data_IF_917153809708
#
_entry.id   IF_917153809708
#
_cell.length_a   1.000
_cell.length_b   1.000
_cell.length_c   1.000
_cell.angle_alpha   90.00
_cell.angle_beta   90.00
_cell.angle_gamma   90.00
#
_symmetry.space_group_name_H-M   'P 1'
#
loop_
_entity.id
_entity.type
_entity.pdbx_description
1 polymer ?
#
# COMPACT_ATOMS: atom_id res chain seq x y z
N UNK A 1 7.67 -1.85 11.64
CA UNK A 1 7.59 -2.88 10.14
C UNK A 1 8.52 -2.84 9.18
N UNK A 2 8.57 -3.84 8.65
CA UNK A 2 9.74 -4.21 7.43
C UNK A 2 8.69 -3.97 5.72
N UNK A 3 8.76 -3.31 5.59
CA UNK A 3 8.03 -2.79 4.95
C UNK A 3 8.51 -3.45 3.00
N UNK A 4 9.76 -4.04 3.22
CA UNK A 4 10.90 -4.50 2.10
C UNK A 4 10.24 -6.24 1.88
N UNK A 5 9.18 -7.04 2.72
CA UNK A 5 8.82 -7.70 2.85
C UNK A 5 6.84 -7.75 2.23
N UNK A 6 6.93 -6.59 2.16
CA UNK A 6 5.51 -6.77 1.46
C UNK A 6 4.77 -7.94 1.13
N UNK A 7 5.48 -8.13 0.05
CA UNK A 7 5.25 -9.15 -1.06
C UNK A 7 4.93 -10.65 0.26
N UNK A 8 5.33 -10.86 1.24
CA UNK A 8 5.16 -11.89 2.10
C UNK A 8 3.81 -11.51 2.79
N UNK A 9 3.63 -10.79 2.87
CA UNK A 9 2.36 -10.26 3.64
C UNK A 9 0.79 -10.34 2.94
N UNK A 10 -0.41 -11.03 3.83
CA UNK A 10 -1.71 -11.51 2.95
C UNK A 10 -1.96 -10.08 2.59
N UNK A 11 -2.03 -10.12 1.63
CA UNK A 11 -2.58 -8.58 0.80
C UNK A 11 -4.23 -7.93 1.22
N UNK A 12 -4.83 -9.23 2.20
CA UNK A 12 -6.05 -9.06 2.69
C UNK A 12 -5.65 -7.56 4.39
N UNK A 13 -4.21 -8.60 5.09
CA UNK A 13 -4.02 -7.66 5.79
C UNK A 13 -2.93 -6.63 5.70
N UNK A 14 -2.49 -6.63 4.50
CA UNK A 14 -1.31 -5.49 4.01
C UNK A 14 -2.48 -4.07 3.85
N UNK A 15 -3.31 -4.47 2.88
CA UNK A 15 -4.59 -3.34 2.74
C UNK A 15 -4.44 -2.27 4.00
N UNK A 16 -5.16 -3.39 5.22
CA UNK A 16 -4.98 -2.35 6.03
C UNK A 16 -4.04 -1.24 6.81
N UNK A 17 -2.77 -2.06 6.45
CA UNK A 17 -1.89 -1.41 7.04
C UNK A 17 -1.29 -0.47 5.89
N UNK A 18 -1.62 -0.57 4.73
CA UNK A 18 -1.24 0.94 3.38
C UNK A 18 -2.09 1.98 3.71
N UNK A 19 -3.63 1.45 4.17
CA UNK A 19 -4.17 2.14 4.39
C UNK A 19 -3.92 3.35 5.52
N UNK A 20 -4.06 2.51 6.33
CA UNK A 20 -3.37 3.36 7.93
C UNK A 20 -2.08 4.35 7.97
N UNK A 21 -1.18 3.78 6.90
CA UNK A 21 -0.10 4.64 6.71
C UNK A 21 -0.18 5.93 5.87
N UNK A 22 -1.35 5.30 5.06
CA UNK A 22 -1.38 6.59 3.97
C UNK A 22 -2.52 7.82 4.94
N UNK A 23 -3.51 7.22 5.36
CA UNK A 23 -3.95 8.28 6.64
C UNK A 23 -3.13 9.09 7.36
N UNK A 24 -2.22 8.14 8.22
CA UNK A 24 -1.81 8.88 9.33
C UNK A 24 -0.57 9.85 9.03
N UNK A 25 0.51 9.17 8.12
CA UNK A 25 1.43 9.51 7.92
C UNK A 25 2.50 9.72 6.41
N UNK A 26 1.67 9.40 5.15
CA UNK A 26 1.91 10.28 4.14
C UNK A 26 0.89 10.56 3.53
N UNK A 27 1.68 11.57 2.80
CA UNK A 27 0.85 12.30 2.03
C UNK A 27 0.05 11.80 0.77
N UNK A 28 0.86 10.91 0.00
CA UNK A 28 -0.05 10.51 -1.51
C UNK A 28 0.78 8.61 -1.32
N UNK A 29 0.46 7.96 -2.08
CA UNK A 29 1.31 6.54 -2.40
C UNK A 29 1.75 6.96 -2.64
N UNK A 30 2.71 7.82 -3.59
CA UNK A 30 4.24 7.75 -4.55
C UNK A 30 5.31 8.08 -2.65
N UNK A 31 4.17 8.79 -1.92
CA UNK A 31 5.04 9.26 -1.21
C UNK A 31 5.21 7.90 -0.14
N UNK A 32 4.37 7.40 0.23
CA UNK A 32 4.26 5.90 1.33
C UNK A 32 5.26 5.31 0.63
N UNK A 33 5.40 4.87 -1.10
CA UNK A 33 6.13 3.89 -1.51
C UNK A 33 7.37 4.86 -1.35
N UNK A 34 8.04 6.32 -1.41
CA UNK A 34 9.42 6.63 -1.40
C UNK A 34 10.13 6.59 0.21
N UNK A 35 8.57 6.76 1.05
CA UNK A 35 9.09 6.54 2.41
C UNK A 35 10.10 5.29 2.83
N UNK A 36 9.12 4.30 1.98
CA UNK A 36 9.53 2.45 2.59
C UNK A 36 10.46 2.46 1.45
N UNK A 37 10.96 3.17 0.54
CA UNK A 37 11.59 2.20 -0.69
C UNK A 37 11.18 1.05 -1.04
N UNK A 38 9.92 1.18 -1.47
CA UNK A 38 9.26 -0.01 -2.14
C UNK A 38 8.89 0.70 -3.74
N UNK A 39 8.82 -0.46 -4.35
CA UNK A 39 8.08 -0.05 -6.02
C UNK A 39 6.83 -0.31 -5.41
N UNK A 40 6.01 0.94 -6.18
CA UNK A 40 4.45 1.16 -6.69
C UNK A 40 3.40 0.47 -6.97
N UNK A 41 3.94 0.01 -8.30
CA UNK A 41 3.82 -1.04 -9.34
C UNK A 41 3.39 -2.46 -8.51
N UNK A 42 4.79 -2.89 -7.92
CA UNK A 42 4.71 -4.24 -7.48
C UNK A 42 3.68 -3.93 -6.40
N UNK A 43 3.46 -2.84 -5.15
CA UNK A 43 2.77 -2.91 -4.40
C UNK A 43 0.90 -2.87 -4.99
N UNK A 44 1.11 -2.24 -5.83
CA UNK A 44 -0.11 -2.41 -6.54
C UNK A 44 -0.73 -3.75 -6.84
N UNK A 45 0.23 -4.37 -7.33
CA UNK A 45 0.05 -5.38 -8.30
C UNK A 45 -0.48 -6.41 -7.10
N UNK A 46 0.16 -6.61 -5.85
CA UNK A 46 0.30 -7.19 -5.21
C UNK A 46 -1.14 -7.01 -4.46
N UNK A 47 -1.20 -5.88 -4.13
CA UNK A 47 -2.66 -6.02 -3.86
C UNK A 47 -3.74 -5.80 -4.34
N UNK A 48 -4.13 -5.64 -5.86
CA UNK A 48 -4.80 -6.14 -6.41
C UNK A 48 -5.20 -7.91 -7.12
N UNK A 49 -3.52 -8.61 -6.44
CA UNK A 49 -4.56 -10.06 -6.04
C UNK A 49 -5.47 -10.50 -5.28
N UNK A 50 -5.93 -9.70 -4.53
CA UNK A 50 -6.97 -9.67 -3.66
C UNK A 50 -8.45 -9.09 -3.53
N UNK A 51 -7.94 -8.32 -5.32
CA UNK A 51 -8.72 -7.31 -5.50
C UNK A 51 -9.36 -5.92 -5.29
N UNK A 52 -7.94 -5.65 -4.77
CA UNK A 52 -7.89 -4.41 -3.78
C UNK A 52 -7.60 -3.03 -4.53
N UNK A 53 -8.24 -2.12 -5.27
CA UNK A 53 -7.48 -0.99 -6.41
C UNK A 53 -7.24 0.26 -5.37
N UNK A 54 -6.61 1.20 -5.84
CA UNK A 54 -6.02 2.33 -4.92
C UNK A 54 -7.27 3.22 -5.66
N UNK A 55 -7.93 4.43 -5.11
CA UNK A 55 -8.64 5.52 -4.85
C UNK A 55 -8.06 6.74 -4.94
N UNK A 56 -7.59 7.43 -5.96
CA UNK A 56 -6.59 7.99 -5.51
C UNK A 56 -7.61 9.46 -4.83
N UNK A 57 -8.90 9.65 -5.16
CA UNK A 57 -10.04 10.38 -4.30
C UNK A 57 -9.95 10.38 -3.56
N UNK A 58 -10.04 9.15 -3.00
CA UNK A 58 -10.33 8.85 -0.92
C UNK A 58 -8.79 8.53 -0.89
N UNK A 59 -7.83 8.87 -1.42
CA UNK A 59 -6.29 7.84 -0.86
C UNK A 59 -6.31 6.74 -0.29
N UNK A 60 -7.24 5.98 -0.61
CA UNK A 60 -7.07 4.53 0.01
C UNK A 60 -7.32 3.27 -0.83
N UNK A 61 -6.99 1.99 -1.11
CA UNK A 61 -7.41 1.08 -1.66
C UNK A 61 -8.30 0.46 -1.06
N UNK A 62 -9.21 -0.01 -1.65
CA UNK A 62 -10.41 -0.97 -2.13
C UNK A 62 -11.15 -1.64 -2.69
#
# INVERSE_FOLDING_TARGET
MDWSQFQRIDPHLLVGLVNTELRNHSDSLDDLCRTHDIDREQLCAHLETADYHFQPEQKQFR
#
